data_IF_236821264651
#
_entry.id   IF_236821264651
#
_cell.length_a   1.000
_cell.length_b   1.000
_cell.length_c   1.000
_cell.angle_alpha   90.00
_cell.angle_beta   90.00
_cell.angle_gamma   90.00
#
_symmetry.space_group_name_H-M   'P 1'
#
loop_
_entity.id
_entity.type
_entity.pdbx_description
1 polymer ?
#
# COMPACT_ATOMS: atom_id res chain seq x y z
N UNK A 1 3.68 19.25 -7.70
CA UNK A 1 3.53 18.11 -6.18
C UNK A 1 2.67 17.36 -6.12
N UNK A 2 1.48 17.63 -6.99
CA UNK A 2 -0.09 16.37 -7.03
C UNK A 2 0.86 15.35 -7.82
N UNK A 3 1.89 15.52 -9.23
CA UNK A 3 2.10 14.38 -9.73
C UNK A 3 3.66 14.19 -9.80
N UNK A 4 4.10 14.19 -8.98
CA UNK A 4 5.54 14.45 -8.28
C UNK A 4 6.13 13.14 -8.49
N UNK A 5 5.21 12.04 -8.03
CA UNK A 5 5.43 10.84 -8.71
C UNK A 5 6.57 10.01 -9.81
N UNK A 6 5.73 10.80 -10.50
CA UNK A 6 6.29 10.53 -12.24
C UNK A 6 7.62 10.78 -12.67
N UNK A 7 8.35 11.49 -11.50
CA UNK A 7 9.77 12.44 -11.62
C UNK A 7 10.73 11.26 -11.02
N UNK A 8 10.05 10.21 -9.49
CA UNK A 8 11.16 9.39 -8.64
C UNK A 8 10.53 7.92 -9.32
N UNK A 9 11.33 7.37 -9.02
CA UNK A 9 11.59 6.11 -9.49
C UNK A 9 11.41 5.29 -7.61
N UNK A 10 10.53 3.92 -7.35
CA UNK A 10 9.75 4.04 -6.43
C UNK A 10 10.47 2.70 -6.17
N UNK A 11 11.44 1.83 -7.22
CA UNK A 11 12.90 0.65 -6.76
C UNK A 11 13.60 1.03 -6.26
N UNK A 12 14.04 2.77 -6.30
CA UNK A 12 15.24 2.85 -5.66
C UNK A 12 15.52 3.26 -4.31
N UNK A 13 14.33 3.41 -3.97
CA UNK A 13 14.36 3.44 -2.31
C UNK A 13 14.39 2.16 -1.62
N UNK A 14 13.97 1.06 -2.45
CA UNK A 14 13.75 0.01 -1.86
C UNK A 14 15.24 -0.73 -1.83
N UNK A 15 15.88 -0.17 -2.59
CA UNK A 15 17.30 -1.04 -2.90
C UNK A 15 18.03 -0.43 -1.88
N UNK A 16 17.98 0.54 -0.76
CA UNK A 16 18.38 0.90 0.37
C UNK A 16 18.00 -0.29 1.73
N UNK A 17 18.47 -1.09 1.56
CA UNK A 17 18.21 -2.44 2.64
C UNK A 17 19.52 -2.50 3.19
N UNK A 18 19.29 -3.25 4.69
CA UNK A 18 20.28 -3.46 5.53
C UNK A 18 20.18 -5.10 5.98
N UNK A 19 21.50 -5.31 6.26
CA UNK A 19 21.26 -7.11 6.70
C UNK A 19 21.25 -7.49 8.14
N UNK A 20 21.13 -6.33 9.14
CA UNK A 20 21.30 -6.51 10.34
C UNK A 20 19.62 -7.56 11.36
N UNK A 21 19.41 -7.94 10.60
CA UNK A 21 18.28 -8.77 10.91
C UNK A 21 18.47 -10.44 11.11
N UNK A 22 19.52 -10.84 11.85
CA UNK A 22 19.76 -12.17 12.07
C UNK A 22 18.38 -12.90 12.82
N UNK A 23 18.11 -13.76 12.16
CA UNK A 23 16.90 -14.87 12.61
C UNK A 23 15.52 -14.17 12.98
N UNK A 24 15.18 -12.58 11.99
CA UNK A 24 14.03 -12.44 12.73
C UNK A 24 13.35 -12.58 11.02
N UNK A 25 12.20 -13.56 11.45
CA UNK A 25 11.27 -13.98 10.77
C UNK A 25 9.37 -13.57 10.79
N UNK A 26 9.34 -12.78 11.00
CA UNK A 26 8.21 -11.98 11.48
C UNK A 26 7.94 -11.29 10.63
N UNK A 27 6.51 -11.18 10.27
CA UNK A 27 5.95 -10.09 9.40
C UNK A 27 6.67 -8.82 9.52
N UNK A 28 6.40 -7.89 8.88
CA UNK A 28 6.76 -6.26 9.57
C UNK A 28 6.14 -5.49 8.70
N UNK A 29 5.19 -4.70 9.54
CA UNK A 29 3.86 -4.39 9.01
C UNK A 29 3.70 -2.56 9.14
N UNK A 30 3.75 -1.61 8.34
CA UNK A 30 3.21 -0.20 8.08
C UNK A 30 1.94 0.01 8.01
N UNK A 31 1.20 0.38 8.76
CA UNK A 31 -0.28 0.63 8.57
C UNK A 31 -0.50 2.28 8.71
N UNK A 32 -1.41 2.92 8.34
CA UNK A 32 -1.86 4.17 8.18
C UNK A 32 -1.08 5.21 7.48
N UNK A 33 -0.57 4.70 6.26
CA UNK A 33 0.14 5.55 5.73
C UNK A 33 -0.53 6.16 4.77
N UNK A 34 -0.83 7.48 5.14
CA UNK A 34 -1.65 8.09 4.07
C UNK A 34 -1.71 8.46 2.86
N UNK A 35 -2.30 9.03 1.99
CA UNK A 35 -2.02 9.21 0.60
C UNK A 35 -3.18 9.94 0.33
N UNK A 36 -2.84 10.96 -1.15
CA UNK A 36 -3.42 11.37 -1.71
C UNK A 36 -2.83 11.09 -2.97
N UNK A 37 -4.27 11.13 -3.75
CA UNK A 37 -3.95 10.49 -5.41
C UNK A 37 -5.15 11.34 -6.44
N UNK A 38 -5.25 10.90 -7.74
CA UNK A 38 -6.04 11.91 -8.38
C UNK A 38 -6.24 10.46 -9.49
N UNK A 39 -8.07 9.67 -9.54
CA UNK A 39 -7.94 9.28 -10.42
C UNK A 39 -8.01 9.44 -11.52
N UNK A 40 -7.20 8.82 -12.82
CA UNK A 40 -7.13 8.45 -13.70
C UNK A 40 -8.39 8.98 -14.95
N UNK A 41 -9.52 8.58 -14.87
CA UNK A 41 -10.33 8.62 -15.38
C UNK A 41 -11.72 10.06 -15.04
N UNK A 42 -11.42 10.34 -14.19
CA UNK A 42 -12.19 11.59 -13.50
C UNK A 42 -11.30 12.82 -13.09
N UNK A 43 -10.11 12.61 -12.95
CA UNK A 43 -9.08 14.24 -12.08
C UNK A 43 -9.14 14.38 -11.07
N UNK A 44 -10.66 13.60 -9.88
CA UNK A 44 -10.67 14.02 -8.91
C UNK A 44 -10.23 13.36 -7.87
N UNK A 45 -9.54 13.63 -6.90
CA UNK A 45 -8.82 13.56 -5.89
C UNK A 45 -9.43 11.99 -5.50
N UNK A 46 -8.12 11.29 -4.63
CA UNK A 46 -8.43 9.66 -3.96
C UNK A 46 -7.80 10.25 -2.94
N UNK A 47 -8.11 10.29 -1.74
CA UNK A 47 -7.69 10.72 -0.01
C UNK A 47 -7.66 9.07 0.29
N UNK A 48 -7.36 8.76 0.77
CA UNK A 48 -7.12 7.43 2.14
C UNK A 48 -5.80 6.93 2.56
N UNK A 49 -5.52 5.56 3.04
CA UNK A 49 -4.33 5.00 3.67
C UNK A 49 -4.06 3.80 2.87
N UNK A 50 -3.05 3.75 3.03
CA UNK A 50 -2.28 2.06 2.63
C UNK A 50 -1.69 1.60 3.93
N UNK A 51 -1.71 0.15 3.82
CA UNK A 51 -1.24 -0.74 5.24
C UNK A 51 -0.60 -1.71 4.42
N UNK A 52 1.21 -1.92 4.21
CA UNK A 52 2.05 -2.41 3.56
C UNK A 52 2.44 -3.55 4.71
N UNK A 53 2.83 -4.81 4.41
CA UNK A 53 3.34 -5.65 5.12
C UNK A 53 3.96 -6.71 4.14
N UNK A 54 5.48 -6.99 4.76
CA UNK A 54 6.10 -8.10 3.88
C UNK A 54 7.13 -9.12 5.06
N UNK A 55 6.97 -10.44 4.37
CA UNK A 55 7.89 -10.94 5.34
C UNK A 55 9.54 -11.52 4.59
N UNK A 56 10.34 -10.85 5.66
CA UNK A 56 11.91 -10.29 4.91
C UNK A 56 12.25 -11.96 4.94
N UNK A 57 13.34 -12.12 3.98
CA UNK A 57 14.15 -13.15 4.01
C UNK A 57 15.56 -12.84 4.86
N UNK A 58 16.62 -12.44 4.17
CA UNK A 58 17.52 -11.44 4.94
C UNK A 58 17.81 -9.63 4.96
N UNK A 59 16.85 -9.33 4.14
CA UNK A 59 17.08 -7.74 4.12
C UNK A 59 15.97 -7.22 4.39
N UNK A 60 15.85 -5.92 5.37
CA UNK A 60 15.02 -5.56 5.90
C UNK A 60 15.52 -3.69 4.50
N UNK A 61 13.90 -3.04 4.95
CA UNK A 61 14.27 -1.76 4.47
C UNK A 61 13.57 -0.88 5.43
N UNK A 62 14.46 0.47 5.17
CA UNK A 62 13.80 1.44 6.51
C UNK A 62 12.53 1.80 6.01
N UNK A 63 11.51 1.52 7.36
CA UNK A 63 10.35 2.45 7.37
C UNK A 63 9.76 3.73 6.63
N UNK A 64 10.49 4.35 6.72
CA UNK A 64 10.09 5.55 5.97
C UNK A 64 10.41 5.32 4.24
N UNK A 65 11.13 4.31 3.95
CA UNK A 65 11.04 4.01 2.50
C UNK A 65 10.02 3.37 2.07
N UNK A 66 9.37 2.56 3.11
CA UNK A 66 7.92 1.97 2.43
C UNK A 66 6.80 3.33 2.14
N UNK A 67 6.69 4.02 3.05
CA UNK A 67 5.65 5.02 3.04
C UNK A 67 6.32 6.06 1.55
N UNK A 68 6.95 5.90 1.39
CA UNK A 68 8.08 6.86 -0.33
C UNK A 68 7.37 6.21 -1.19
N UNK A 69 7.35 5.10 -1.16
CA UNK A 69 7.04 3.96 -2.59
C UNK A 69 5.99 4.13 -2.38
N UNK A 70 4.68 4.33 -1.30
CA UNK A 70 3.70 4.63 -1.43
C UNK A 70 3.11 6.01 -1.92
N UNK A 71 3.90 6.98 -1.62
CA UNK A 71 3.48 8.20 -1.87
C UNK A 71 4.47 8.58 -3.70
N UNK A 72 5.27 7.92 -4.17
CA UNK A 72 5.59 8.07 -5.11
C UNK A 72 4.58 7.22 -6.29
N UNK A 73 4.11 6.04 -5.99
CA UNK A 73 2.82 5.77 -6.86
C UNK A 73 1.27 6.39 -6.77
N UNK A 74 1.60 7.02 -5.27
CA UNK A 74 -0.21 7.37 -4.96
C UNK A 74 0.01 9.16 -6.31
N UNK A 75 1.33 9.24 -5.81
CA UNK A 75 1.31 10.96 -6.69
C UNK A 75 1.22 10.86 -8.20
N UNK A 76 0.77 9.85 -8.88
CA UNK A 76 0.43 10.21 -10.22
C UNK A 76 -1.39 9.55 -10.60
N UNK A 77 -1.56 10.05 -11.48
CA UNK A 77 -3.23 9.55 -11.97
C UNK A 77 -2.93 7.80 -11.61
N UNK A 78 -3.50 7.55 -11.25
CA UNK A 78 -4.33 6.15 -11.16
C UNK A 78 -5.58 5.70 -10.91
N UNK A 79 -5.07 4.55 -11.18
CA UNK A 79 -6.91 3.44 -10.37
C UNK A 79 -6.07 3.05 -9.73
N UNK A 80 -7.14 2.77 -8.70
CA UNK A 80 -6.57 2.19 -7.28
C UNK A 80 -5.92 0.63 -6.99
N UNK A 81 -6.63 0.05 -8.29
CA UNK A 81 -6.37 -1.45 -8.36
C UNK A 81 -5.51 -1.96 -8.62
N UNK A 82 -4.63 -1.04 -9.76
CA UNK A 82 -3.83 -0.24 -9.96
C UNK A 82 -2.13 -0.27 -9.36
N UNK A 83 -2.77 1.07 -8.88
CA UNK A 83 -1.84 1.55 -7.26
C UNK A 83 -1.60 0.52 -6.24
N UNK A 84 -2.65 -0.62 -5.84
CA UNK A 84 -2.00 -1.40 -4.98
C UNK A 84 -1.31 -2.67 -5.63
N UNK A 85 -1.77 -3.02 -6.81
CA UNK A 85 -0.72 -4.13 -7.42
C UNK A 85 1.02 -3.93 -7.66
N UNK A 86 0.76 -2.10 -8.00
CA UNK A 86 2.08 -1.61 -8.23
C UNK A 86 2.82 -1.93 -7.01
N UNK A 87 2.53 -1.29 -5.89
CA UNK A 87 3.27 -1.44 -4.35
C UNK A 87 3.97 -3.03 -4.36
N UNK A 88 2.77 -3.52 -4.50
CA UNK A 88 2.68 -5.27 -4.02
C UNK A 88 3.93 -5.85 -4.93
N UNK A 89 3.85 -5.25 -6.27
CA UNK A 89 5.04 -5.96 -7.04
C UNK A 89 6.02 -5.27 -7.31
N UNK A 90 6.50 -4.26 -6.49
CA UNK A 90 7.91 -3.25 -6.49
C UNK A 90 8.41 -3.86 -5.34
N UNK A 91 7.98 -3.84 -4.10
CA UNK A 91 8.09 -4.60 -2.98
C UNK A 91 8.93 -6.10 -2.71
N UNK A 92 8.46 -7.14 -3.80
CA UNK A 92 8.28 -8.35 -4.37
C UNK A 92 9.37 -8.26 -5.50
N UNK A 93 9.47 -7.57 -6.03
CA UNK A 93 10.61 -7.36 -7.16
C UNK A 93 12.19 -6.98 -6.62
N UNK A 94 12.24 -6.24 -5.97
CA UNK A 94 13.29 -5.70 -5.47
C UNK A 94 13.65 -6.27 -3.94
N UNK A 95 12.99 -6.33 -3.17
CA UNK A 95 13.21 -7.42 -1.74
C UNK A 95 13.04 -8.48 -1.46
N UNK A 96 12.75 -9.37 -2.59
CA UNK A 96 12.24 -10.52 -2.87
C UNK A 96 11.75 -11.12 -1.60
N UNK A 97 11.15 -10.77 -0.36
CA UNK A 97 10.75 -11.29 0.60
C UNK A 97 9.69 -12.73 0.50
N UNK A 98 9.88 -13.29 1.45
CA UNK A 98 8.77 -14.58 1.40
C UNK A 98 7.25 -14.23 1.10
N UNK A 99 7.07 -13.35 1.38
CA UNK A 99 5.84 -12.89 0.84
C UNK A 99 5.23 -11.11 1.11
N UNK A 100 4.63 -10.76 0.64
CA UNK A 100 3.94 -9.19 0.16
C UNK A 100 2.72 -8.93 0.57
N UNK A 101 1.79 -7.60 1.00
CA UNK A 101 0.83 -7.65 1.55
C UNK A 101 0.74 -6.13 1.54
N UNK A 102 -0.47 -5.68 0.47
CA UNK A 102 -0.98 -4.40 0.16
C UNK A 102 -2.66 -4.15 0.50
N UNK A 103 -3.01 -3.66 1.80
CA UNK A 103 -4.53 -2.87 1.79
C UNK A 103 -4.53 -1.68 1.49
N UNK A 104 -5.48 -1.17 0.43
CA UNK A 104 -5.91 0.43 0.41
C UNK A 104 -7.36 0.61 0.32
N UNK A 105 -7.88 1.82 1.45
CA UNK A 105 -8.72 2.32 1.85
C UNK A 105 -8.64 3.78 0.70
N UNK A 106 -9.69 3.85 -0.14
CA UNK A 106 -9.62 5.31 -0.58
C UNK A 106 -11.11 5.60 -0.62
N UNK A 107 -11.36 6.92 -0.16
CA UNK A 107 -12.52 7.76 -0.63
C UNK A 107 -12.13 8.66 -1.98
N UNK A 108 -13.42 8.08 -2.60
CA UNK A 108 -13.14 9.12 -4.40
C UNK A 108 -14.08 10.44 -4.35
N UNK A 109 -13.75 11.29 -4.65
CA UNK A 109 -14.07 12.11 -4.70
C UNK A 109 -14.97 12.81 -5.61
N UNK A 110 -14.94 11.68 -6.83
CA UNK A 110 -15.45 11.84 -7.96
C UNK A 110 -17.23 10.87 -7.75
N UNK A 111 -17.02 10.06 -6.40
CA UNK A 111 -18.24 9.51 -5.81
C UNK A 111 -18.97 10.53 -4.80
N UNK A 112 -17.97 10.82 -4.22
CA UNK A 112 -18.16 12.30 -3.50
C UNK A 112 -19.29 13.12 -3.78
N UNK A 113 -18.88 14.19 -4.03
CA UNK A 113 -18.55 15.81 -4.55
C UNK A 113 -19.42 15.67 -6.08
N UNK A 114 -19.93 15.03 -6.78
CA UNK A 114 -20.36 14.57 -8.27
C UNK A 114 -20.58 13.43 -8.28
N UNK A 115 -21.14 13.01 -9.87
CA UNK A 115 -21.72 11.72 -10.20
C UNK A 115 -22.97 11.08 -8.89
N UNK A 116 -22.48 10.17 -8.72
CA UNK A 116 -23.87 9.43 -7.76
C UNK A 116 -24.30 10.04 -6.50
N UNK A 117 -22.74 10.99 -5.93
CA UNK A 117 -23.21 11.94 -4.74
C UNK A 117 -23.11 10.94 -3.42
N UNK A 118 -22.02 9.99 -3.44
CA UNK A 118 -22.11 9.41 -1.70
C UNK A 118 -20.99 9.30 -0.90
N UNK A 119 -21.57 10.46 -0.31
CA UNK A 119 -20.45 10.90 0.79
C UNK A 119 -20.08 9.25 1.76
N UNK A 120 -19.25 9.26 2.32
CA UNK A 120 -18.55 8.08 3.26
C UNK A 120 -18.79 6.97 2.43
N UNK A 121 -18.56 6.54 1.58
CA UNK A 121 -18.17 5.64 0.89
C UNK A 121 -16.63 5.31 0.87
N UNK A 122 -16.15 4.38 0.79
CA UNK A 122 -14.77 4.16 0.70
C UNK A 122 -14.65 2.77 -0.31
N UNK A 123 -13.44 2.69 -1.20
CA UNK A 123 -13.16 1.34 -1.60
C UNK A 123 -11.98 0.90 -1.02
N UNK A 124 -11.62 -0.42 -1.13
CA UNK A 124 -10.98 -1.00 -0.23
C UNK A 124 -10.46 -1.84 -1.18
N UNK A 125 -9.03 -2.44 -1.67
CA UNK A 125 -8.13 -3.47 -2.73
C UNK A 125 -6.92 -3.87 -1.80
N UNK A 126 -7.09 -5.01 -2.53
CA UNK A 126 -5.64 -6.06 -2.16
C UNK A 126 -4.77 -6.42 -2.56
N UNK A 127 -3.63 -6.59 -2.68
CA UNK A 127 -2.68 -7.37 -2.73
C UNK A 127 -1.96 -9.00 -2.14
N UNK A 128 -2.49 -9.52 -2.33
CA UNK A 128 -1.44 -10.65 -1.45
C UNK A 128 -0.77 -11.45 -2.04
N UNK A 129 0.74 -11.53 -1.99
CA UNK A 129 1.61 -12.05 -2.85
C UNK A 129 2.66 -13.17 -1.68
N UNK A 130 3.33 -13.92 -2.19
CA UNK A 130 3.88 -15.31 -1.18
C UNK A 130 2.99 -15.83 -0.58
N UNK A 131 3.42 -15.80 0.52
CA UNK A 131 2.84 -16.36 1.83
C UNK A 131 2.20 -15.87 2.63
N UNK A 132 1.52 -14.49 2.08
CA UNK A 132 0.01 -13.79 2.40
C UNK A 132 -0.93 -14.31 1.25
N UNK A 133 -0.59 -14.59 0.35
CA UNK A 133 -1.66 -15.61 -0.45
C UNK A 133 -1.91 -17.01 0.19
N UNK A 134 -0.65 -17.48 -0.02
CA UNK A 134 -1.31 -19.17 0.26
C UNK A 134 -1.62 -19.76 1.93
N UNK A 135 -1.50 -19.04 2.70
CA UNK A 135 -1.22 -19.15 4.41
C UNK A 135 -2.21 -18.58 4.73
N UNK A 136 -3.80 -18.89 4.76
CA UNK A 136 -5.07 -17.95 5.19
C UNK A 136 -4.38 -17.29 6.56
N UNK A 137 -3.37 -18.34 7.24
CA UNK A 137 -3.35 -18.05 8.99
C UNK A 137 -2.32 -16.53 8.86
N UNK A 138 -1.79 -16.55 8.06
CA UNK A 138 -0.63 -15.31 7.71
C UNK A 138 -1.45 -13.86 6.82
N UNK A 139 -2.03 -14.02 6.44
CA UNK A 139 -3.05 -13.41 5.75
C UNK A 139 -4.16 -12.72 6.80
N UNK A 140 -4.36 -13.84 7.80
CA UNK A 140 -5.39 -13.18 9.39
C UNK A 140 -4.96 -12.28 9.83
N UNK A 141 -3.57 -12.79 10.40
CA UNK A 141 -2.49 -11.73 11.22
C UNK A 141 -2.49 -10.59 10.70
N UNK A 142 -2.30 -10.37 9.33
CA UNK A 142 -1.94 -8.91 8.77
C UNK A 142 -3.46 -7.91 9.02
N UNK A 143 -4.56 -8.51 8.49
CA UNK A 143 -5.61 -8.39 8.80
C UNK A 143 -6.12 -7.82 10.11
N UNK A 144 -5.86 -8.64 11.28
CA UNK A 144 -5.98 -8.39 12.44
C UNK A 144 -5.19 -7.11 13.01
N UNK A 145 -3.64 -7.28 11.98
CA UNK A 145 -3.26 -5.94 12.88
C UNK A 145 -3.23 -4.91 12.45
N UNK A 146 -3.83 -4.46 10.98
CA UNK A 146 -3.97 -3.22 10.53
C UNK A 146 -5.83 -3.22 10.91
N UNK A 147 -6.29 -3.90 11.82
CA UNK A 147 -7.57 -4.10 11.72
C UNK A 147 -8.60 -3.55 10.68
N UNK A 148 -9.40 -4.17 10.97
CA UNK A 148 -10.81 -4.80 9.43
C UNK A 148 -10.37 -3.75 8.84
N UNK A 149 -10.53 -3.19 7.98
CA UNK A 149 -10.50 -1.74 7.22
C UNK A 149 -12.15 -1.89 7.08
N UNK A 150 -13.06 -2.65 7.09
CA UNK A 150 -14.39 -2.31 7.03
C UNK A 150 -15.04 -1.73 8.28
N UNK A 151 -14.17 -1.98 9.20
CA UNK A 151 -14.83 -1.49 10.50
C UNK A 151 -14.06 -0.13 11.11
N UNK A 152 -13.20 0.22 10.65
CA UNK A 152 -12.42 1.90 11.23
C UNK A 152 -12.79 3.35 10.78
N UNK A 153 -13.82 3.40 9.90
CA UNK A 153 -14.38 4.97 10.17
C UNK A 153 -15.00 5.64 11.77
N UNK A 154 -13.88 5.80 12.34
CA UNK A 154 -14.18 6.49 13.39
C UNK A 154 -13.02 7.66 13.19
N UNK A 155 -13.67 8.92 12.04
CA UNK A 155 -13.09 10.12 12.50
C UNK A 155 -11.93 10.09 11.16
#
# INVERSE_FOLDING_TARGET
EWFQGYKDDPEEYLKRTFEEVEGYDEMIVLRDIRFESHCEHHLAPIIGKAHVAYLPTNRVVGISKLARVVETFARRLQVQEKMTAQIAGSIEKVLKPKGVAVVIEGAHQCMTTRGVHKPGVTMVTSSMLGEFRKDPLTRREFLTIIGNPATSFDG
#
